data_IF_395768776198
#
_entry.id   IF_395768776198
#
_cell.length_a   1.000
_cell.length_b   1.000
_cell.length_c   1.000
_cell.angle_alpha   90.00
_cell.angle_beta   90.00
_cell.angle_gamma   90.00
#
_symmetry.space_group_name_H-M   'P 1'
#
loop_
_entity.id
_entity.type
_entity.pdbx_description
1 polymer ?
#
# COMPACT_ATOMS: atom_id res chain seq x y z
N UNK A 1 -15.24 -5.10 -4.42
CA UNK A 1 -16.26 -5.21 -5.14
C UNK A 1 -17.28 -5.92 -4.46
N UNK A 2 -17.31 -7.46 -4.77
CA UNK A 2 -17.83 -8.19 -4.32
C UNK A 2 -18.11 -8.03 -2.21
N UNK A 3 -17.63 -7.47 -1.25
CA UNK A 3 -17.48 -6.75 -0.31
C UNK A 3 -18.75 -5.48 0.04
N UNK A 4 -18.47 -4.65 -1.59
CA UNK A 4 -19.55 -4.13 -1.27
C UNK A 4 -21.12 -4.37 -1.48
N UNK A 5 -21.16 -5.80 -1.86
CA UNK A 5 -22.01 -6.25 -2.29
C UNK A 5 -22.63 -7.31 -1.32
N UNK A 6 -21.84 -7.39 0.00
CA UNK A 6 -22.11 -8.21 1.19
C UNK A 6 -21.64 -9.57 1.14
N UNK A 7 -21.06 -9.67 0.45
CA UNK A 7 -20.62 -11.42 0.24
C UNK A 7 -18.97 -11.72 0.70
N UNK A 8 -19.19 -10.64 2.04
CA UNK A 8 -18.33 -10.72 3.37
C UNK A 8 -16.87 -10.02 3.29
N UNK A 9 -15.89 -10.37 4.32
CA UNK A 9 -14.99 -9.85 4.31
C UNK A 9 -13.73 -9.61 3.49
N UNK A 10 -13.12 -8.73 3.37
CA UNK A 10 -11.76 -8.09 2.64
C UNK A 10 -10.54 -7.76 3.78
N UNK A 11 -9.39 -8.17 3.05
CA UNK A 11 -8.51 -7.39 3.34
C UNK A 11 -7.78 -6.79 2.33
N UNK A 12 -7.35 -5.20 1.99
CA UNK A 12 -6.93 -4.59 1.26
C UNK A 12 -6.18 -3.61 1.73
N UNK A 13 -5.59 -2.74 1.33
CA UNK A 13 -4.42 -1.53 1.19
C UNK A 13 -5.78 -0.42 1.37
N UNK A 14 -5.54 0.40 2.93
CA UNK A 14 -6.60 1.14 3.02
C UNK A 14 -6.84 2.26 2.32
N UNK A 15 -5.90 2.47 1.57
CA UNK A 15 -6.11 4.00 0.34
C UNK A 15 -7.16 3.49 -0.51
N UNK A 16 -7.16 2.56 -1.17
CA UNK A 16 -8.13 1.79 -1.74
C UNK A 16 -10.04 1.92 -1.50
N UNK A 17 -9.82 2.19 -0.13
CA UNK A 17 -11.39 2.12 0.89
C UNK A 17 -11.12 3.07 1.43
N UNK A 18 -10.66 4.02 0.81
CA UNK A 18 -10.79 5.82 1.98
C UNK A 18 -12.53 5.57 1.49
N UNK A 19 -12.97 5.61 0.30
CA UNK A 19 -13.92 6.38 0.12
C UNK A 19 -14.95 5.76 0.44
N UNK A 20 -15.00 4.32 0.69
CA UNK A 20 -16.37 3.40 0.94
C UNK A 20 -16.42 3.35 2.16
N UNK A 21 -15.48 3.58 3.27
CA UNK A 21 -15.20 3.97 4.28
C UNK A 21 -15.65 5.29 5.05
N UNK A 22 -15.48 6.33 3.88
CA UNK A 22 -16.48 7.38 4.40
C UNK A 22 -17.56 7.74 4.11
N UNK A 23 -18.10 7.20 2.73
CA UNK A 23 -19.23 7.09 2.57
C UNK A 23 -20.32 5.84 3.32
N UNK A 24 -19.46 5.09 3.75
CA UNK A 24 -20.14 3.98 5.28
C UNK A 24 -20.63 2.52 4.14
N UNK A 25 -20.02 2.68 2.82
CA UNK A 25 -20.52 1.38 1.98
C UNK A 25 -19.86 0.45 2.73
N UNK A 26 -18.62 0.64 3.16
CA UNK A 26 -17.88 -0.46 3.85
C UNK A 26 -17.28 -0.14 5.36
N UNK A 27 -17.65 -0.94 6.02
CA UNK A 27 -16.91 -0.41 7.65
C UNK A 27 -15.67 -1.56 7.79
N UNK A 28 -15.15 -0.63 8.93
CA UNK A 28 -13.86 -1.24 9.58
C UNK A 28 -14.66 -2.17 10.47
N UNK A 29 -13.81 -3.28 10.49
CA UNK A 29 -14.21 -4.80 11.46
C UNK A 29 -12.92 -4.99 12.05
N UNK A 30 -12.53 -5.88 13.73
CA UNK A 30 -11.50 -6.09 14.20
C UNK A 30 -10.51 -5.05 14.04
N UNK A 31 -10.84 -4.00 14.45
CA UNK A 31 -9.65 -2.62 14.44
C UNK A 31 -8.65 -3.19 15.56
N UNK A 32 -8.87 -4.14 16.56
CA UNK A 32 -7.93 -4.52 17.45
C UNK A 32 -6.85 -5.59 17.02
N UNK A 33 -7.17 -6.01 16.00
CA UNK A 33 -6.27 -7.03 15.49
C UNK A 33 -5.83 -6.71 13.93
N UNK A 34 -5.20 -5.46 13.52
CA UNK A 34 -4.90 -5.77 12.12
C UNK A 34 -4.09 -6.05 11.78
N UNK A 35 -4.00 -6.59 10.64
CA UNK A 35 -2.54 -7.34 9.74
C UNK A 35 -1.36 -6.74 10.05
N UNK A 36 -0.37 -7.76 9.95
CA UNK A 36 0.97 -6.98 9.29
C UNK A 36 1.38 -6.37 8.57
N UNK A 37 1.95 -5.08 8.72
CA UNK A 37 2.32 -3.97 7.93
C UNK A 37 3.06 -4.71 6.65
N UNK A 38 2.45 -4.82 5.16
CA UNK A 38 3.62 -5.19 4.18
C UNK A 38 4.19 -4.29 3.54
N UNK A 39 5.95 -4.75 3.69
CA UNK A 39 6.89 -3.67 3.49
C UNK A 39 6.90 -3.70 1.98
N UNK A 40 6.91 -2.27 1.40
CA UNK A 40 7.10 -2.07 0.09
C UNK A 40 8.80 -2.28 -0.21
N UNK A 41 8.90 -3.43 -1.50
CA UNK A 41 10.41 -2.94 -2.20
C UNK A 41 10.64 -2.73 -3.51
N UNK A 42 11.81 -2.36 -3.33
CA UNK A 42 12.26 -1.91 -5.15
C UNK A 42 13.19 -3.07 -5.46
N UNK A 43 13.13 -3.66 -6.48
CA UNK A 43 13.65 -5.17 -6.45
C UNK A 43 14.21 -4.69 -8.09
N UNK A 44 15.83 -4.33 -8.10
CA UNK A 44 16.95 -4.37 -8.77
C UNK A 44 17.99 -5.50 -8.96
N UNK A 45 18.72 -5.43 -9.80
CA UNK A 45 19.67 -6.37 -10.15
C UNK A 45 20.64 -6.01 -9.46
N UNK A 46 21.45 -6.93 -8.47
CA UNK A 46 22.65 -6.88 -7.69
C UNK A 46 24.09 -6.89 -8.51
N UNK A 47 24.20 -5.51 -8.84
CA UNK A 47 25.15 -5.27 -9.60
C UNK A 47 26.52 -4.52 -8.40
N UNK A 48 27.59 -4.72 -8.71
CA UNK A 48 28.52 -4.12 -7.88
C UNK A 48 28.88 -2.45 -7.76
N UNK A 49 28.36 -1.89 -9.18
CA UNK A 49 27.96 -0.91 -8.49
C UNK A 49 26.56 -0.35 -9.32
N UNK A 50 25.45 -0.15 -8.91
CA UNK A 50 24.53 1.06 -8.88
C UNK A 50 24.76 2.06 -10.26
N UNK A 51 24.00 1.59 -11.11
CA UNK A 51 23.78 3.29 -12.25
C UNK A 51 23.50 4.38 -11.81
N UNK A 52 24.46 5.24 -11.81
CA UNK A 52 23.97 7.13 -11.56
C UNK A 52 22.26 7.08 -11.54
N UNK A 53 21.45 6.76 -12.47
CA UNK A 53 20.11 7.19 -12.98
C UNK A 53 19.25 6.56 -12.59
N UNK A 54 19.84 5.03 -11.85
CA UNK A 54 18.80 4.12 -11.03
C UNK A 54 19.07 4.56 -9.76
N UNK A 55 20.46 4.94 -9.09
CA UNK A 55 20.22 5.76 -7.67
C UNK A 55 19.66 6.65 -7.68
N UNK A 56 19.71 7.51 -8.79
CA UNK A 56 18.67 9.01 -8.56
C UNK A 56 17.22 8.75 -8.39
N UNK A 57 17.05 7.64 -9.22
CA UNK A 57 15.32 7.18 -9.52
C UNK A 57 14.67 6.98 -7.99
N UNK A 58 15.85 5.70 -7.60
CA UNK A 58 15.75 4.76 -6.18
C UNK A 58 15.58 5.81 -5.18
N UNK A 59 16.30 6.97 -5.21
CA UNK A 59 16.29 7.47 -4.18
C UNK A 59 14.65 9.11 -4.65
N UNK A 60 14.57 9.70 -5.32
CA UNK A 60 13.30 10.02 -5.78
C UNK A 60 11.91 9.61 -5.75
N UNK A 61 11.85 8.17 -6.11
CA UNK A 61 10.91 7.43 -5.49
C UNK A 61 11.09 7.03 -4.10
N UNK A 62 12.13 6.78 -3.53
CA UNK A 62 11.89 6.49 -1.66
C UNK A 62 11.29 7.43 -1.04
N UNK A 63 11.73 8.89 -1.44
CA UNK A 63 11.00 10.40 -0.92
C UNK A 63 9.44 10.36 -0.97
N UNK A 64 8.72 9.84 -2.71
CA UNK A 64 7.64 9.64 -2.74
C UNK A 64 7.31 8.68 -2.36
N UNK A 65 7.18 7.62 -1.89
CA UNK A 65 6.89 6.30 -0.85
C UNK A 65 6.90 6.54 0.17
N UNK A 66 8.03 7.48 0.97
CA UNK A 66 8.09 7.88 2.75
C UNK A 66 6.88 8.62 2.80
N UNK A 67 6.31 9.76 2.18
CA UNK A 67 5.49 10.35 2.47
C UNK A 67 3.93 10.17 1.80
N UNK A 68 3.94 8.86 0.79
CA UNK A 68 2.19 8.46 0.18
C UNK A 68 1.87 7.35 1.59
N UNK A 69 0.74 8.00 1.82
CA UNK A 69 -0.20 7.09 2.68
C UNK A 69 -0.93 5.92 1.61
N UNK A 70 0.09 4.84 2.28
CA UNK A 70 -0.41 3.65 1.40
C UNK A 70 -0.98 2.69 2.35
#
# INVERSE_FOLDING_TARGET
ALARLGFGLLQAPRYRLEKDLADGTLIEVLEDFPPTPTPLFALYPQNRQLAPRLRAFLEWASRIFAEARL
#
